data_IF_893207750669
#
_entry.id   IF_893207750669
#
_cell.length_a   1.000
_cell.length_b   1.000
_cell.length_c   1.000
_cell.angle_alpha   90.00
_cell.angle_beta   90.00
_cell.angle_gamma   90.00
#
_symmetry.space_group_name_H-M   'P 1'
#
loop_
_entity.id
_entity.type
_entity.pdbx_description
1 polymer ?
#
# COMPACT_ATOMS: atom_id res chain seq x y z
N UNK A 1 15.02 -11.74 -2.68
CA UNK A 1 14.52 -10.48 -3.23
C UNK A 1 13.61 -10.02 -2.20
N UNK A 2 13.42 -8.85 -2.19
CA UNK A 2 12.21 -8.30 -0.76
C UNK A 2 11.29 -7.71 -2.28
N UNK A 3 9.84 -7.28 -1.50
CA UNK A 3 8.77 -6.36 -1.74
C UNK A 3 8.57 -5.55 -1.12
N UNK A 4 9.13 -4.53 -2.49
CA UNK A 4 9.22 -2.80 -1.95
C UNK A 4 7.88 -2.98 -3.22
N UNK A 5 6.96 -2.01 -2.65
CA UNK A 5 5.62 -1.45 -4.02
C UNK A 5 5.21 -0.18 -3.06
N UNK A 6 4.21 0.05 -3.96
CA UNK A 6 3.65 1.60 -3.60
C UNK A 6 1.84 1.67 -4.02
N UNK A 7 1.11 1.91 -3.34
CA UNK A 7 -0.52 1.86 -3.70
C UNK A 7 -0.54 3.56 -3.93
N UNK A 8 -0.61 4.03 -5.37
CA UNK A 8 -1.64 4.95 -5.52
C UNK A 8 -3.13 4.87 -5.80
N UNK A 9 -3.97 6.08 -5.13
CA UNK A 9 -4.85 5.76 -5.05
C UNK A 9 -5.78 6.29 -6.63
N UNK A 10 -5.94 5.21 -7.19
CA UNK A 10 -6.55 5.99 -8.61
C UNK A 10 -7.87 6.91 -8.05
N UNK A 11 -9.12 5.68 -7.60
CA UNK A 11 -10.26 6.01 -6.99
C UNK A 11 -10.75 5.69 -5.58
N UNK A 12 -11.69 6.20 -5.59
CA UNK A 12 -11.88 5.48 -4.34
C UNK A 12 -13.46 6.18 -3.71
N UNK A 13 -14.55 5.01 -3.19
CA UNK A 13 -15.24 5.46 -2.17
C UNK A 13 -15.35 6.53 -0.92
N UNK A 14 -15.82 7.19 -0.25
CA UNK A 14 -16.38 7.99 0.80
C UNK A 14 -16.35 7.27 1.97
N UNK A 15 -15.20 7.39 3.08
CA UNK A 15 -14.71 6.37 3.90
C UNK A 15 -14.34 5.05 3.34
N UNK A 16 -13.71 5.30 2.12
CA UNK A 16 -12.64 4.20 1.70
C UNK A 16 -11.08 3.90 2.88
N UNK A 17 -10.57 3.12 2.89
CA UNK A 17 -9.51 2.88 3.91
C UNK A 17 -8.54 2.00 3.26
N UNK A 18 -7.13 2.03 3.76
CA UNK A 18 -5.96 1.33 3.75
C UNK A 18 -5.90 0.83 4.50
N UNK A 19 -5.16 -0.50 4.74
CA UNK A 19 -4.74 -0.62 5.85
C UNK A 19 -2.99 -0.80 5.97
N UNK A 20 -2.47 -0.69 6.81
CA UNK A 20 -0.72 -0.05 6.59
C UNK A 20 0.08 -0.20 7.71
N UNK A 21 0.94 -0.91 8.04
CA UNK A 21 1.68 -0.74 9.38
C UNK A 21 0.70 -1.12 10.68
N UNK A 22 1.42 -1.85 11.39
CA UNK A 22 0.81 -1.99 12.93
C UNK A 22 0.12 -0.67 13.56
N UNK A 23 -0.89 -1.02 14.20
CA UNK A 23 -0.96 0.04 15.55
C UNK A 23 0.31 0.23 16.43
N UNK A 24 0.18 1.61 16.78
CA UNK A 24 1.43 1.33 17.97
C UNK A 24 0.55 0.65 19.46
N UNK A 25 2.32 -0.07 19.57
CA UNK A 25 2.04 -1.13 20.80
C UNK A 25 2.07 -2.29 20.26
N UNK A 26 1.11 -2.36 19.55
CA UNK A 26 1.36 -4.26 19.01
C UNK A 26 2.36 -4.89 19.30
N UNK A 27 2.48 -6.24 19.72
CA UNK A 27 3.74 -7.30 19.51
C UNK A 27 3.63 -8.20 18.61
N UNK A 28 4.70 -8.64 18.33
CA UNK A 28 4.27 -9.81 17.79
C UNK A 28 4.01 -10.58 17.86
N UNK A 29 3.99 -11.59 19.19
CA UNK A 29 3.39 -12.30 20.10
C UNK A 29 1.43 -11.96 20.28
N UNK A 30 1.43 -10.91 20.50
CA UNK A 30 -0.04 -10.99 20.78
C UNK A 30 -0.69 -10.90 19.25
N UNK A 31 -0.53 -10.23 18.06
CA UNK A 31 -0.64 -10.49 16.77
C UNK A 31 -0.62 -11.84 16.35
N UNK A 32 0.38 -12.40 16.55
CA UNK A 32 0.43 -13.77 16.05
C UNK A 32 -0.34 -14.92 16.44
N UNK A 33 -0.58 -15.00 18.44
CA UNK A 33 -1.34 -15.75 18.85
C UNK A 33 -2.63 -15.62 18.56
N UNK A 34 -3.41 -14.46 18.34
CA UNK A 34 -4.95 -14.24 17.53
C UNK A 34 -4.50 -14.72 16.15
N UNK A 35 -3.72 -14.46 15.13
CA UNK A 35 -4.29 -14.67 14.14
C UNK A 35 -4.17 -16.43 14.24
N UNK A 36 -3.24 -17.03 14.88
CA UNK A 36 -3.10 -18.67 14.87
C UNK A 36 -4.66 -19.26 15.09
N UNK A 37 -4.99 -18.20 16.81
CA UNK A 37 -6.44 -18.86 16.99
C UNK A 37 -7.64 -18.68 16.21
N UNK A 38 -7.46 -18.16 15.52
CA UNK A 38 -8.38 -17.75 14.37
C UNK A 38 -8.43 -18.86 13.12
N UNK A 39 -7.40 -19.00 12.68
CA UNK A 39 -6.82 -19.75 11.93
C UNK A 39 -7.43 -21.46 12.14
N UNK A 40 -7.44 -21.55 13.45
CA UNK A 40 -7.25 -22.92 14.22
C UNK A 40 -8.94 -23.08 14.44
N UNK A 41 -9.20 -22.15 14.99
CA UNK A 41 -11.01 -22.27 15.35
C UNK A 41 -12.30 -21.95 14.60
N UNK A 42 -11.21 -21.40 13.61
CA UNK A 42 -12.65 -20.80 12.52
C UNK A 42 -12.71 -19.33 13.01
N UNK A 43 -12.53 -18.50 14.08
CA UNK A 43 -13.15 -17.40 14.81
C UNK A 43 -12.66 -16.28 13.46
N UNK A 44 -13.32 -14.94 13.72
CA UNK A 44 -13.42 -13.76 13.38
C UNK A 44 -12.02 -13.51 13.81
N UNK A 45 -10.95 -12.62 13.31
CA UNK A 45 -9.92 -12.36 13.82
C UNK A 45 -10.23 -10.40 13.13
N UNK A 46 -10.29 -10.38 14.51
CA UNK A 46 -10.55 -8.47 14.62
C UNK A 46 -9.34 -7.58 14.06
N UNK A 47 -8.95 -7.64 12.83
CA UNK A 47 -7.86 -7.13 12.12
C UNK A 47 -7.84 -5.60 12.62
N UNK A 48 -8.63 -4.77 12.70
CA UNK A 48 -8.93 -3.59 13.01
C UNK A 48 -7.90 -3.17 14.82
N UNK A 49 -8.26 -4.60 15.39
CA UNK A 49 -7.64 -4.28 16.70
C UNK A 49 -5.76 -4.22 16.72
N UNK A 50 -5.07 -4.57 15.37
CA UNK A 50 -3.81 -4.97 15.34
C UNK A 50 -2.73 -4.05 13.97
N UNK A 51 -4.10 -3.95 13.29
CA UNK A 51 -3.45 -2.92 11.73
C UNK A 51 -3.94 -1.49 11.98
N UNK A 52 -2.90 -0.73 11.67
CA UNK A 52 -4.01 0.76 11.26
C UNK A 52 -4.55 0.85 10.20
N UNK A 53 -5.61 1.97 10.39
CA UNK A 53 -6.31 1.84 9.22
C UNK A 53 -6.55 3.90 8.72
N UNK A 54 -5.74 3.56 7.26
CA UNK A 54 -6.20 4.86 6.89
C UNK A 54 -7.23 5.32 5.73
N UNK A 55 -7.95 6.42 6.54
CA UNK A 55 -8.75 6.78 5.57
C UNK A 55 -8.49 7.71 4.41
N UNK A 56 -8.79 6.88 3.12
CA UNK A 56 -8.02 7.11 1.73
C UNK A 56 -8.86 8.37 1.07
N UNK A 57 -8.52 9.14 0.12
CA UNK A 57 -8.97 10.06 -0.58
C UNK A 57 -8.31 9.78 -2.44
N UNK A 58 -8.45 10.20 -3.80
CA UNK A 58 -8.79 10.22 -4.73
C UNK A 58 -7.10 10.37 -4.92
N UNK A 59 -6.06 9.79 -5.15
CA UNK A 59 -4.81 10.69 -5.45
C UNK A 59 -3.83 10.24 -4.38
N UNK A 60 -4.01 10.50 -3.20
CA UNK A 60 -3.40 9.52 -1.72
C UNK A 60 -2.39 8.74 -2.57
N UNK A 61 -0.70 8.55 -2.04
CA UNK A 61 -0.40 7.74 -2.19
C UNK A 61 0.50 7.05 -0.99
N UNK A 62 0.56 5.73 -0.62
CA UNK A 62 1.39 5.22 0.26
C UNK A 62 2.39 4.02 -0.42
N UNK A 63 3.98 4.18 0.62
CA UNK A 63 4.98 3.59 0.13
C UNK A 63 4.82 2.52 0.68
N UNK A 64 5.49 1.28 0.70
CA UNK A 64 4.98 -0.40 1.08
C UNK A 64 6.30 -1.03 1.28
N UNK A 65 7.41 -0.77 1.87
CA UNK A 65 8.37 -1.30 1.72
C UNK A 65 8.01 -2.66 2.48
N UNK A 66 9.62 -3.61 1.92
CA UNK A 66 8.97 -5.18 2.25
C UNK A 66 9.39 -6.04 3.74
N UNK A 67 8.09 -6.08 4.49
CA UNK A 67 7.99 -6.91 5.61
C UNK A 67 6.48 -5.75 6.30
N UNK A 68 6.31 -5.08 5.58
CA UNK A 68 5.18 -3.58 6.33
C UNK A 68 4.06 -4.56 5.76
N UNK A 69 2.87 -4.40 6.90
CA UNK A 69 1.66 -5.61 7.27
C UNK A 69 0.86 -4.60 6.29
N UNK A 70 0.04 -5.25 4.91
CA UNK A 70 -0.84 -4.29 4.37
C UNK A 70 -2.09 -4.73 3.69
N UNK A 71 -3.09 -4.26 3.33
CA UNK A 71 -4.26 -4.92 2.58
C UNK A 71 -4.94 -3.36 2.03
N UNK A 72 -5.16 -3.68 0.78
CA UNK A 72 -6.60 -2.48 -0.26
C UNK A 72 -7.79 -2.76 0.67
N UNK A 73 -7.77 -1.78 1.09
CA UNK A 73 -9.72 -2.22 1.87
C UNK A 73 -10.29 -1.47 0.81
N UNK A 74 -11.58 -2.48 0.90
CA UNK A 74 -12.75 -2.01 0.44
C UNK A 74 -13.10 -0.89 -0.67
N UNK A 75 -14.46 -0.60 -1.61
CA UNK A 75 -14.24 0.63 -2.44
C UNK A 75 -13.07 1.48 -2.91
N UNK A 76 -12.09 0.95 -2.60
CA UNK A 76 -10.59 1.67 -3.60
C UNK A 76 -10.55 0.88 -5.34
N UNK A 77 -9.81 2.01 -6.04
CA UNK A 77 -8.90 1.32 -7.23
C UNK A 77 -7.68 1.93 -7.02
N UNK A 78 -6.82 0.68 -6.80
CA UNK A 78 -5.36 1.28 -6.79
C UNK A 78 -5.13 1.06 -7.90
N UNK A 79 -3.50 1.56 -8.39
CA UNK A 79 -2.84 1.02 -9.08
C UNK A 79 -1.23 1.10 -8.19
N UNK A 80 -1.11 -0.59 -8.01
CA UNK A 80 -0.06 -0.90 -7.70
C UNK A 80 1.37 -0.76 -8.35
N UNK A 81 2.70 0.21 -7.61
CA UNK A 81 3.64 0.23 -8.57
C UNK A 81 4.90 -0.53 -7.78
N UNK A 82 5.20 -1.89 -8.56
CA UNK A 82 6.48 -2.39 -7.77
C UNK A 82 7.52 -2.85 -8.93
N UNK A 83 8.75 -2.87 -8.30
CA UNK A 83 9.70 -3.33 -8.83
C UNK A 83 10.04 -5.44 -9.32
N UNK A 84 8.97 -5.44 -8.51
CA UNK A 84 9.12 -6.85 -7.81
C UNK A 84 8.64 -7.88 -9.51
N UNK A 85 10.02 -8.98 -9.72
CA UNK A 85 9.68 -9.82 -10.90
C UNK A 85 8.43 -11.10 -10.28
N UNK A 86 8.17 -10.76 -8.97
CA UNK A 86 7.62 -11.81 -8.75
C UNK A 86 6.97 -11.28 -7.54
N UNK A 87 5.28 -12.48 -7.23
CA UNK A 87 5.18 -12.01 -6.62
C UNK A 87 5.52 -12.85 -4.88
N UNK A 88 5.83 -12.58 -3.47
CA UNK A 88 6.10 -12.64 -2.54
C UNK A 88 4.88 -12.27 -1.76
N UNK A 89 3.94 -12.95 -1.34
CA UNK A 89 2.78 -12.54 -0.60
C UNK A 89 2.35 -13.58 0.30
N UNK A 90 3.07 -13.43 1.56
CA UNK A 90 2.65 -13.99 3.16
C UNK A 90 1.55 -13.82 3.35
N UNK A 91 0.78 -14.24 2.83
CA UNK A 91 -1.37 -13.77 3.30
C UNK A 91 -1.32 -14.50 5.28
N UNK A 92 -1.17 -13.03 6.14
CA UNK A 92 -1.62 -13.20 7.40
C UNK A 92 -3.38 -13.81 7.69
N UNK A 93 -3.94 -12.95 7.43
CA UNK A 93 -5.50 -13.29 6.96
C UNK A 93 -6.36 -12.86 6.15
N UNK A 94 -7.43 -13.68 5.44
CA UNK A 94 -8.35 -13.55 4.35
C UNK A 94 -9.57 -13.65 4.64
N UNK A 95 -9.53 -12.58 5.71
CA UNK A 95 -11.08 -12.42 5.91
C UNK A 95 -12.83 -13.33 6.09
N UNK A 96 -11.72 -14.34 6.59
CA UNK A 96 -12.55 -15.48 6.84
C UNK A 96 -13.47 -16.43 5.64
N UNK A 97 -12.62 -15.74 4.42
CA UNK A 97 -12.97 -15.79 3.18
C UNK A 97 -12.58 -17.64 2.49
N UNK A 98 -13.51 -18.48 2.59
CA UNK A 98 -13.24 -19.70 2.43
C UNK A 98 -13.24 -19.90 0.78
N UNK A 99 -12.14 -20.88 0.48
CA UNK A 99 -11.78 -21.04 -1.05
C UNK A 99 -13.40 -22.40 -1.70
N UNK A 100 -13.24 -22.25 -3.49
CA UNK A 100 -13.44 -22.76 -4.43
C UNK A 100 -14.23 -24.78 -3.63
N UNK A 101 -13.38 -24.74 -2.77
CA UNK A 101 -13.68 -26.35 -1.99
C UNK A 101 -14.11 -26.12 -1.05
N UNK A 102 -14.89 -25.11 0.02
CA UNK A 102 -15.22 -24.34 1.18
C UNK A 102 -14.45 -24.43 2.15
N UNK A 103 -13.06 -24.85 1.72
CA UNK A 103 -11.82 -24.53 2.92
C UNK A 103 -11.13 -23.22 3.11
N UNK A 104 -11.17 -22.84 4.10
CA UNK A 104 -10.65 -21.75 4.89
C UNK A 104 -9.33 -21.32 3.49
N UNK A 105 -8.96 -20.40 2.68
CA UNK A 105 -7.69 -20.22 1.67
C UNK A 105 -6.74 -20.23 2.59
N UNK A 106 -5.23 -20.74 2.12
CA UNK A 106 -4.15 -20.72 2.66
C UNK A 106 -3.67 -19.58 2.71
N UNK A 107 -3.00 -19.43 3.94
CA UNK A 107 -2.48 -18.33 4.71
C UNK A 107 -0.86 -19.09 4.95
N UNK A 108 -0.13 -17.91 5.30
CA UNK A 108 1.52 -18.27 5.42
C UNK A 108 1.92 -17.98 6.91
N UNK A 109 1.72 -18.24 8.01
CA UNK A 109 1.80 -17.36 9.23
C UNK A 109 2.74 -17.35 9.76
N UNK A 110 3.68 -18.64 9.42
CA UNK A 110 4.94 -18.72 10.20
C UNK A 110 6.17 -17.85 9.41
N UNK A 111 5.85 -17.94 8.17
CA UNK A 111 6.33 -17.32 7.20
C UNK A 111 6.09 -15.41 7.22
N UNK A 112 5.06 -15.39 7.33
CA UNK A 112 4.73 -13.96 7.39
C UNK A 112 4.70 -13.40 8.65
N UNK A 113 5.26 -14.16 9.58
CA UNK A 113 5.70 -13.45 11.22
C UNK A 113 6.94 -13.32 10.93
N UNK A 114 7.65 -14.13 10.59
CA UNK A 114 9.43 -13.70 10.55
C UNK A 114 9.58 -12.98 9.78
N UNK A 115 8.53 -12.17 9.03
CA UNK A 115 8.98 -10.96 8.10
C UNK A 115 8.73 -10.07 8.28
N UNK A 116 7.71 -10.12 9.24
CA UNK A 116 7.23 -8.34 9.82
C UNK A 116 7.76 -7.66 10.33
N UNK A 117 7.93 -6.37 10.06
CA UNK A 117 9.23 -5.22 10.69
C UNK A 117 7.83 -4.62 11.62
N UNK A 118 7.88 -4.97 12.64
CA UNK A 118 7.09 -4.07 13.74
C UNK A 118 7.60 -2.44 14.28
N UNK A 119 8.02 -2.22 13.86
CA UNK A 119 8.64 -0.37 14.04
C UNK A 119 7.77 -0.03 12.64
N UNK A 120 7.10 -0.57 11.78
CA UNK A 120 6.49 0.06 10.74
C UNK A 120 4.90 -0.03 11.30
N UNK A 121 5.10 0.94 12.56
CA UNK A 121 3.56 1.05 13.16
C UNK A 121 3.04 2.39 12.54
N UNK A 122 1.89 2.35 13.39
CA UNK A 122 1.07 3.81 12.29
C UNK A 122 2.23 5.30 12.51
N UNK A 123 3.10 5.30 13.38
CA UNK A 123 3.59 6.48 13.67
C UNK A 123 4.66 6.72 12.69
N UNK A 124 5.26 5.80 12.44
CA UNK A 124 6.34 5.34 11.09
C UNK A 124 5.64 5.72 9.61
N UNK A 125 4.23 5.22 9.65
CA UNK A 125 3.59 4.81 8.36
C UNK A 125 2.95 6.16 7.96
N UNK A 126 2.72 7.56 8.96
CA UNK A 126 2.03 8.25 8.90
C UNK A 126 3.54 9.30 8.65
N UNK A 127 4.31 9.32 9.38
CA UNK A 127 5.48 10.15 9.28
C UNK A 127 6.66 10.06 8.22
N UNK A 128 6.15 8.79 7.79
CA UNK A 128 7.60 8.23 6.23
C UNK A 128 6.97 7.45 5.58
N UNK A 129 5.90 7.00 5.20
CA UNK A 129 5.22 5.82 4.07
C UNK A 129 3.92 6.76 3.57
N UNK A 130 3.61 7.59 4.08
CA UNK A 130 2.32 8.59 3.46
C UNK A 130 2.08 9.45 2.70
N UNK A 131 1.80 10.21 1.48
CA UNK A 131 1.92 11.67 0.97
C UNK A 131 0.65 11.19 0.35
N UNK A 132 0.03 12.59 1.41
CA UNK A 132 -1.86 13.24 0.90
C UNK A 132 -1.17 13.94 -0.63
N UNK A 133 -2.86 14.11 -1.33
CA UNK A 133 -2.74 14.77 -2.48
C UNK A 133 -2.42 16.73 -2.53
N UNK A 134 -2.66 16.98 -1.08
CA UNK A 134 -1.95 17.87 -0.51
C UNK A 134 -0.98 18.43 -0.22
N UNK A 135 -0.28 17.35 -0.29
CA UNK A 135 1.09 17.57 0.60
C UNK A 135 2.16 17.09 -1.14
N UNK A 136 1.83 16.73 -2.18
CA UNK A 136 2.88 16.23 -3.11
C UNK A 136 3.76 17.61 -3.40
N UNK A 137 5.11 17.60 -3.35
CA UNK A 137 6.22 18.27 -4.02
C UNK A 137 5.36 18.43 -5.77
N UNK A 138 5.60 19.86 -5.80
CA UNK A 138 5.32 20.18 -7.01
C UNK A 138 6.46 20.65 -7.75
N UNK A 139 6.47 20.08 -9.20
CA UNK A 139 7.77 20.03 -9.97
C UNK A 139 7.56 21.08 -10.90
N UNK A 140 8.88 21.67 -11.40
CA UNK A 140 8.84 22.74 -11.97
C UNK A 140 8.63 22.34 -13.48
N UNK A 141 6.95 22.99 -14.17
CA UNK A 141 6.96 22.70 -15.26
C UNK A 141 6.58 24.00 -16.52
N UNK A 142 7.33 24.44 -17.62
CA UNK A 142 7.04 25.56 -18.23
C UNK A 142 6.27 25.49 -19.35
N UNK A 143 5.56 24.23 -19.33
CA UNK A 143 4.21 24.26 -20.58
C UNK A 143 3.14 24.53 -19.79
N UNK A 144 2.42 26.09 -19.97
CA UNK A 144 0.74 26.59 -19.59
C UNK A 144 -0.04 25.36 -19.42
N UNK A 145 -1.11 25.47 -18.47
CA UNK A 145 -1.84 24.37 -18.06
C UNK A 145 -1.64 23.27 -17.93
N UNK A 146 -0.22 22.82 -17.71
CA UNK A 146 0.26 21.90 -16.92
C UNK A 146 0.48 21.56 -15.88
N UNK A 147 0.20 21.10 -14.61
CA UNK A 147 0.50 20.99 -13.30
C UNK A 147 1.26 19.60 -13.06
N UNK A 148 2.66 19.32 -12.52
CA UNK A 148 3.69 18.30 -12.41
C UNK A 148 3.65 18.33 -11.07
N UNK A 149 3.45 17.02 -10.03
CA UNK A 149 3.69 16.58 -8.97
C UNK A 149 4.28 15.21 -8.81
N UNK A 150 5.51 15.03 -8.16
CA UNK A 150 5.81 13.78 -7.54
C UNK A 150 4.80 13.61 -6.54
N UNK A 151 4.42 12.20 -6.38
CA UNK A 151 3.58 11.88 -5.42
C UNK A 151 4.06 10.59 -4.26
N UNK A 152 4.79 10.01 -5.04
CA UNK A 152 5.25 9.01 -4.27
C UNK A 152 6.66 9.65 -3.39
N UNK A 153 7.28 8.63 -2.85
CA UNK A 153 8.36 8.98 -1.86
C UNK A 153 9.45 8.67 -2.59
N UNK A 154 10.11 9.12 -3.51
CA UNK A 154 11.36 8.86 -4.38
C UNK A 154 12.68 8.71 -3.76
N UNK A 155 12.71 8.74 -2.17
CA UNK A 155 14.04 8.36 -1.80
C UNK A 155 13.71 6.91 -1.39
N UNK A 156 13.09 6.10 -0.88
CA UNK A 156 12.64 5.03 -0.17
C UNK A 156 11.92 4.00 -1.38
N UNK A 157 11.95 4.43 -2.93
CA UNK A 157 11.72 3.84 -4.19
C UNK A 157 12.81 4.31 -5.25
N UNK A 158 12.79 3.52 -5.56
CA UNK A 158 13.47 3.06 -7.01
C UNK A 158 12.55 3.66 -8.27
N UNK A 159 11.41 3.60 -8.14
CA UNK A 159 10.73 4.20 -9.03
C UNK A 159 10.01 5.48 -8.18
N UNK A 160 10.35 7.01 -9.49
CA UNK A 160 9.87 7.76 -9.68
C UNK A 160 8.76 7.88 -10.00
N UNK A 161 7.52 8.38 -9.43
CA UNK A 161 6.08 8.56 -9.41
C UNK A 161 5.32 9.89 -9.60
N UNK A 162 4.96 10.13 -11.17
CA UNK A 162 5.45 11.59 -11.16
C UNK A 162 3.96 11.41 -12.04
N UNK A 163 2.41 12.82 -11.40
CA UNK A 163 1.47 12.87 -12.22
C UNK A 163 1.50 14.07 -12.83
N UNK A 164 1.01 14.16 -13.86
CA UNK A 164 0.48 15.05 -14.52
C UNK A 164 -0.75 15.52 -14.94
N UNK A 165 -1.17 16.97 -14.00
CA UNK A 165 -2.80 17.36 -14.67
C UNK A 165 -2.53 18.48 -15.82
N UNK A 166 -3.29 17.70 -16.82
CA UNK A 166 -3.33 19.03 -18.08
C UNK A 166 -4.50 18.22 -18.83
N UNK A 167 -5.33 19.55 -19.31
CA UNK A 167 -6.66 19.09 -20.45
C UNK A 167 -6.54 19.39 -22.14
N UNK A 168 -5.26 19.47 -22.60
CA UNK A 168 -5.76 18.79 -23.72
C UNK A 168 -3.76 18.44 -23.91
N UNK A 169 -3.17 18.99 -24.28
CA UNK A 169 -1.62 18.10 -24.32
C UNK A 169 -0.56 18.24 -23.52
N UNK A 170 0.24 17.21 -23.37
CA UNK A 170 1.10 17.11 -22.58
C UNK A 170 2.54 16.89 -23.51
N UNK A 171 3.53 17.29 -22.97
CA UNK A 171 5.05 17.08 -23.59
C UNK A 171 6.12 16.15 -22.36
N UNK A 172 6.35 15.38 -22.32
CA UNK A 172 7.49 14.57 -21.06
C UNK A 172 8.75 14.47 -21.80
N UNK A 173 9.66 15.16 -20.94
CA UNK A 173 10.80 14.39 -20.91
C UNK A 173 11.23 13.31 -20.88
N UNK A 174 11.49 11.95 -21.35
CA UNK A 174 11.75 10.77 -20.74
C UNK A 174 13.14 10.66 -20.61
N UNK A 175 13.80 11.43 -20.20
CA UNK A 175 15.41 11.14 -19.45
C UNK A 175 16.07 10.09 -20.11
N UNK A 176 16.03 9.54 -21.09
CA UNK A 176 16.42 8.43 -21.84
C UNK A 176 16.47 7.21 -21.08
N UNK A 177 15.08 7.09 -19.68
CA UNK A 177 15.00 6.19 -19.00
C UNK A 177 13.67 5.36 -19.92
N UNK A 178 13.28 4.41 -18.66
CA UNK A 178 11.97 3.50 -18.97
C UNK A 178 10.83 4.73 -18.33
N UNK A 179 9.69 4.69 -19.47
CA UNK A 179 8.74 5.44 -18.80
C UNK A 179 7.51 4.62 -18.63
N UNK A 180 6.72 3.95 -17.87
CA UNK A 180 5.53 3.74 -17.74
C UNK A 180 4.30 4.62 -17.41
N UNK A 181 3.26 4.72 -18.51
CA UNK A 181 2.12 6.23 -18.84
C UNK A 181 0.68 5.70 -18.39
N UNK A 182 0.48 6.10 -17.45
CA UNK A 182 -1.26 5.89 -17.14
C UNK A 182 -2.06 6.60 -17.24
N UNK A 183 -2.94 7.06 -18.32
CA UNK A 183 -3.96 7.95 -18.49
C UNK A 183 -4.74 7.77 -18.28
N UNK A 184 -5.65 8.75 -17.09
CA UNK A 184 -6.70 8.40 -15.94
C UNK A 184 -7.90 9.00 -16.28
#
# INVERSE_FOLDING_TARGET
>A
FTQDESYYILDCKEGAKVYLGTKTGITKDTLFNDLKKANQTGENFEAEKYVNEITVKKHDHFSIPAGTIHCSGKNTVVLEISATPYIFTFKLWEWGRVGLNRLPRPIHLEHGIENIQMDRNEEYINEHLFTRLENCEKLENQQIGVTSERTGLAEIEFIDSIRHWFTDEVQLQTNESVNMLCLV
#
